data_IF_769791849070
#
_entry.id   IF_769791849070
#
_cell.length_a   1.000
_cell.length_b   1.000
_cell.length_c   1.000
_cell.angle_alpha   90.00
_cell.angle_beta   90.00
_cell.angle_gamma   90.00
#
_symmetry.space_group_name_H-M   'P 1'
#
loop_
_entity.id
_entity.type
_entity.pdbx_description
1 polymer ?
#
# COMPACT_ATOMS: atom_id res chain seq x y z
N UNK A 1 -27.62 -8.56 0.18
CA UNK A 1 -27.21 -7.27 -0.57
C UNK A 1 -25.68 -7.52 -0.92
N UNK A 2 -25.09 -7.29 0.68
CA UNK A 2 -24.01 -7.54 0.82
C UNK A 2 -22.78 -9.00 0.56
N UNK A 3 -23.62 -9.52 0.83
CA UNK A 3 -23.55 -11.52 0.70
C UNK A 3 -23.09 -11.53 -0.68
N UNK A 4 -24.04 -11.27 -1.52
CA UNK A 4 -23.54 -10.94 -3.04
C UNK A 4 -22.52 -10.57 -3.50
N UNK A 5 -22.44 -9.12 -2.69
CA UNK A 5 -21.23 -8.82 -3.67
C UNK A 5 -19.79 -9.12 -3.14
N UNK A 6 -19.93 -9.48 -1.78
CA UNK A 6 -18.31 -10.88 -1.30
C UNK A 6 -18.28 -11.37 -2.00
N UNK A 7 -19.87 -12.49 -2.32
CA UNK A 7 -19.26 -13.15 -3.42
C UNK A 7 -18.47 -12.81 -4.46
N UNK A 8 -19.32 -12.11 -5.41
CA UNK A 8 -18.55 -11.70 -6.57
C UNK A 8 -17.21 -11.38 -6.23
N UNK A 9 -16.44 -10.55 -5.24
CA UNK A 9 -15.55 -10.10 -5.14
C UNK A 9 -14.08 -11.73 -5.38
N UNK A 10 -15.24 -12.65 -4.18
CA UNK A 10 -14.38 -13.45 -4.46
C UNK A 10 -13.87 -14.40 -5.49
N UNK A 11 -15.54 -14.68 -6.14
CA UNK A 11 -14.81 -15.07 -7.61
C UNK A 11 -14.02 -14.20 -8.60
N UNK A 12 -14.35 -12.57 -8.59
CA UNK A 12 -13.44 -11.84 -9.17
C UNK A 12 -12.15 -12.24 -9.07
N UNK A 13 -11.59 -12.44 -7.49
CA UNK A 13 -10.45 -12.38 -7.38
C UNK A 13 -9.65 -13.73 -7.66
N UNK A 14 -10.41 -14.89 -7.61
CA UNK A 14 -10.18 -16.57 -8.18
C UNK A 14 -9.92 -16.09 -9.91
N UNK A 15 -10.49 -15.72 -10.56
CA UNK A 15 -10.78 -15.64 -12.05
C UNK A 15 -9.41 -14.76 -12.48
N UNK A 16 -9.47 -13.86 -11.64
CA UNK A 16 -8.33 -12.13 -11.53
C UNK A 16 -7.54 -12.62 -11.36
N UNK A 17 -6.61 -13.66 -11.19
CA UNK A 17 -5.23 -14.20 -9.92
C UNK A 17 -4.83 -12.52 -9.55
N UNK A 18 -5.70 -11.84 -8.51
CA UNK A 18 -5.51 -11.21 -7.52
C UNK A 18 -4.96 -11.75 -6.13
N UNK A 19 -4.20 -11.08 -5.52
CA UNK A 19 -3.51 -11.40 -4.67
C UNK A 19 -3.22 -10.16 -3.54
N UNK A 20 -4.08 -10.82 -2.42
CA UNK A 20 -3.77 -9.43 -1.16
C UNK A 20 -2.99 -10.13 -0.55
N UNK A 21 -2.10 -8.91 0.14
CA UNK A 21 -0.97 -9.43 1.04
C UNK A 21 -1.24 -8.29 1.84
N UNK A 22 -1.17 -8.43 3.17
CA UNK A 22 -1.68 -7.92 4.50
C UNK A 22 -0.67 -8.01 5.49
N UNK A 23 -0.68 -7.53 6.55
CA UNK A 23 0.56 -7.70 7.53
C UNK A 23 1.78 -8.86 7.80
N UNK A 24 0.90 -10.01 7.46
CA UNK A 24 1.37 -11.50 7.74
C UNK A 24 1.76 -11.97 6.58
N UNK A 25 2.39 -10.88 6.01
CA UNK A 25 2.13 -11.76 4.01
C UNK A 25 3.82 -12.44 3.91
N UNK A 26 4.45 -12.80 4.91
CA UNK A 26 5.53 -13.66 4.77
C UNK A 26 5.28 -15.06 4.20
N UNK A 27 4.31 -15.02 3.71
CA UNK A 27 3.87 -16.46 3.16
C UNK A 27 3.65 -15.75 1.43
N UNK A 28 4.35 -14.80 0.96
CA UNK A 28 4.36 -14.52 -0.03
C UNK A 28 5.68 -14.42 -0.72
N UNK A 29 6.37 -15.23 -0.54
CA UNK A 29 7.75 -15.84 -1.27
C UNK A 29 8.11 -15.19 -2.77
N UNK A 30 6.67 -15.59 -3.76
CA UNK A 30 7.36 -15.12 -5.11
C UNK A 30 7.64 -13.82 -4.86
N UNK A 31 6.58 -13.01 -3.93
CA UNK A 31 5.83 -11.97 -4.35
C UNK A 31 6.81 -10.88 -3.02
N UNK A 32 7.78 -11.63 -2.45
CA UNK A 32 8.40 -10.95 -1.09
C UNK A 32 9.06 -9.56 -1.17
N UNK A 33 10.38 -10.33 -2.52
CA UNK A 33 11.49 -9.08 -3.06
C UNK A 33 10.71 -7.90 -3.25
N UNK A 34 9.34 -8.29 -4.42
CA UNK A 34 8.63 -7.06 -4.88
C UNK A 34 8.12 -6.36 -3.64
N UNK A 35 7.50 -6.47 -2.43
CA UNK A 35 7.10 -5.97 -1.39
C UNK A 35 7.86 -5.40 -0.94
N UNK A 36 8.62 -5.70 -0.38
CA UNK A 36 10.10 -5.41 -0.06
C UNK A 36 10.55 -4.03 -0.68
N UNK A 37 10.65 -4.16 -1.92
CA UNK A 37 11.00 -3.04 -2.71
C UNK A 37 10.18 -1.89 -2.79
N UNK A 38 8.80 -1.96 -2.67
CA UNK A 38 7.55 -1.07 -3.12
C UNK A 38 7.05 -0.46 -1.49
N UNK A 39 7.87 -1.43 -0.34
CA UNK A 39 7.84 -0.47 1.16
C UNK A 39 9.23 0.28 1.24
N UNK A 40 10.32 -0.05 0.50
CA UNK A 40 11.43 0.60 0.73
C UNK A 40 11.58 2.10 -0.02
N UNK A 41 10.89 1.87 -1.29
CA UNK A 41 10.18 3.16 -2.10
C UNK A 41 9.75 4.07 -1.62
N UNK A 42 8.38 3.64 -1.29
CA UNK A 42 7.48 4.45 -0.88
C UNK A 42 7.91 5.21 0.59
N UNK A 43 8.70 4.31 1.50
CA UNK A 43 8.85 4.60 2.81
C UNK A 43 9.77 6.10 2.37
N UNK A 44 10.85 6.04 1.59
CA UNK A 44 12.04 6.93 1.07
C UNK A 44 11.48 8.36 0.71
N UNK A 45 9.99 7.89 -0.36
CA UNK A 45 9.11 8.61 -1.02
C UNK A 45 8.87 9.98 0.20
N UNK A 46 7.93 9.02 1.17
CA UNK A 46 7.07 9.42 2.08
C UNK A 46 8.31 10.50 3.17
N UNK A 47 9.25 10.30 3.42
CA UNK A 47 10.45 10.87 4.34
C UNK A 47 10.81 12.45 3.83
N UNK A 48 10.81 12.06 2.57
CA UNK A 48 11.36 12.82 1.46
C UNK A 48 9.99 14.41 1.71
N UNK A 49 8.96 13.71 1.62
CA UNK A 49 7.63 14.90 1.88
C UNK A 49 7.05 14.34 2.88
N UNK A 50 7.89 14.13 4.13
CA UNK A 50 7.01 15.04 5.09
C UNK A 50 6.39 16.53 5.58
N UNK A 51 5.18 16.57 5.98
CA UNK A 51 4.47 17.32 5.67
C UNK A 51 5.17 18.18 6.68
N UNK A 52 5.68 19.44 6.58
CA UNK A 52 7.07 20.27 7.02
C UNK A 52 5.81 20.56 8.89
N UNK A 53 4.70 21.28 8.30
CA UNK A 53 3.68 21.79 9.46
C UNK A 53 3.57 20.31 10.31
N UNK A 54 2.90 19.30 10.25
CA UNK A 54 2.89 18.13 10.68
C UNK A 54 4.23 18.08 11.78
N UNK A 55 5.16 17.89 10.88
CA UNK A 55 6.58 17.90 11.83
C UNK A 55 6.78 18.70 13.24
N UNK A 56 6.47 20.47 12.20
CA UNK A 56 6.33 21.39 13.18
C UNK A 56 5.90 21.87 14.47
N UNK A 57 4.61 21.08 14.21
CA UNK A 57 3.29 21.14 15.40
C UNK A 57 3.44 19.23 16.06
N UNK A 58 4.26 18.60 16.22
CA UNK A 58 4.56 17.18 16.33
C UNK A 58 2.88 16.34 16.10
N UNK A 59 2.33 16.35 15.27
CA UNK A 59 1.14 16.03 14.62
C UNK A 59 1.57 13.99 14.73
N UNK A 60 1.41 13.57 14.52
CA UNK A 60 1.79 11.92 14.65
C UNK A 60 0.38 10.88 14.37
N UNK A 61 0.60 10.14 14.17
CA UNK A 61 -0.32 8.60 13.96
C UNK A 61 -0.15 8.37 12.72
N UNK A 62 -0.93 7.12 12.85
CA UNK A 62 -0.70 5.92 11.46
C UNK A 62 -1.75 6.08 10.98
N UNK A 63 -1.39 6.12 9.61
CA UNK A 63 -2.38 5.62 8.62
C UNK A 63 -2.02 4.45 7.54
N UNK A 64 -3.51 3.86 7.57
CA UNK A 64 -3.68 2.65 7.19
C UNK A 64 -4.08 2.44 5.77
N UNK A 65 -3.33 1.72 4.87
CA UNK A 65 -3.71 1.87 3.29
C UNK A 65 -3.52 0.75 2.89
N UNK A 66 -4.57 0.56 1.94
CA UNK A 66 -4.82 -0.81 1.09
C UNK A 66 -4.62 -0.07 -0.28
N UNK A 67 -3.31 -1.02 -1.00
CA UNK A 67 -2.99 -0.02 -2.36
C UNK A 67 -3.15 -0.98 -3.52
N UNK A 68 -3.46 -1.18 -4.46
CA UNK A 68 -3.41 -2.17 -5.79
C UNK A 68 -2.93 -1.70 -6.53
N UNK A 69 -1.65 -2.22 -6.59
CA UNK A 69 -0.63 -2.37 -7.84
C UNK A 69 -1.02 -3.40 -8.97
N UNK A 70 -1.03 -2.60 -9.92
CA UNK A 70 -1.23 -3.47 -11.34
C UNK A 70 0.10 -4.10 -11.53
N UNK A 71 -0.04 -5.31 -12.38
CA UNK A 71 1.18 -6.31 -13.31
C UNK A 71 2.46 -5.56 -14.11
N UNK A 72 1.92 -3.75 -14.58
CA UNK A 72 2.45 -3.12 -15.12
C UNK A 72 3.72 -2.40 -13.69
N UNK A 73 3.33 -2.55 -12.29
CA UNK A 73 3.86 -1.51 -11.94
C UNK A 73 3.00 -0.09 -11.18
N UNK A 74 2.33 0.12 -11.82
CA UNK A 74 1.27 1.28 -11.56
C UNK A 74 -0.03 0.95 -10.34
N UNK A 75 0.19 2.15 -9.72
CA UNK A 75 -0.90 2.38 -8.45
C UNK A 75 -2.32 2.45 -9.32
N UNK A 76 -3.31 1.45 -9.18
CA UNK A 76 -4.23 1.36 -9.83
C UNK A 76 -5.38 1.81 -8.86
N UNK A 77 -5.41 1.97 -7.97
CA UNK A 77 -6.28 2.55 -6.23
C UNK A 77 -5.73 2.38 -5.10
N UNK A 78 -6.07 3.35 -4.33
CA UNK A 78 -5.75 3.61 -2.73
C UNK A 78 -6.90 3.87 -2.07
N UNK A 79 -7.05 3.14 -0.67
CA UNK A 79 -8.27 3.08 -0.45
C UNK A 79 -7.67 3.32 1.48
N UNK A 80 -8.16 3.98 1.80
CA UNK A 80 -8.16 4.54 3.22
C UNK A 80 -8.81 3.53 4.05
N UNK A 81 -7.84 2.68 5.02
CA UNK A 81 -8.59 1.55 5.60
C UNK A 81 -8.75 2.16 7.21
N UNK A 82 -7.44 2.78 7.87
CA UNK A 82 -8.13 3.57 9.02
C UNK A 82 -6.93 4.80 8.94
N UNK A 83 -7.54 5.85 9.40
CA UNK A 83 -7.06 7.39 9.65
C UNK A 83 -6.49 7.99 10.44
N UNK A 84 -5.36 8.34 10.81
CA UNK A 84 -4.32 8.72 11.40
C UNK A 84 -5.42 9.92 12.37
N UNK A 85 -6.14 10.23 12.23
CA UNK A 85 -6.72 11.31 12.47
C UNK A 85 -6.50 12.75 12.51
N UNK A 86 -5.59 12.56 11.29
CA UNK A 86 -5.08 14.12 10.73
C UNK A 86 -5.34 13.95 9.32
N UNK A 87 -6.62 15.00 8.50
CA UNK A 87 -6.59 14.87 7.00
C UNK A 87 -4.62 14.84 6.31
N UNK A 88 -4.32 16.00 6.90
CA UNK A 88 -2.87 15.84 6.43
C UNK A 88 -1.74 14.82 6.85
N UNK A 89 -1.91 14.21 7.34
CA UNK A 89 -1.39 12.80 7.36
C UNK A 89 -2.01 11.61 6.38
N UNK A 90 -3.25 11.28 6.66
CA UNK A 90 -4.00 10.57 5.85
C UNK A 90 -3.23 11.34 4.16
N UNK A 91 -3.71 12.14 3.83
CA UNK A 91 -3.50 12.67 2.56
C UNK A 91 -1.54 12.56 2.05
N UNK A 92 -1.11 12.82 2.93
CA UNK A 92 0.83 12.61 2.81
C UNK A 92 0.75 11.30 2.45
N UNK A 93 0.26 10.10 3.34
CA UNK A 93 0.72 8.68 3.03
C UNK A 93 -0.03 8.62 1.94
N UNK A 94 -1.24 8.95 1.41
CA UNK A 94 -1.52 8.65 -0.05
C UNK A 94 -0.87 9.54 -1.29
N UNK A 95 -0.50 10.47 -0.89
CA UNK A 95 0.32 11.15 -1.99
C UNK A 95 1.98 10.22 -1.98
N UNK A 96 2.19 9.84 -1.07
CA UNK A 96 3.93 9.10 -0.82
C UNK A 96 3.71 7.91 -1.80
N UNK A 97 2.68 7.19 -1.88
CA UNK A 97 2.39 6.27 -2.38
C UNK A 97 2.34 6.54 -4.10
N UNK A 98 1.18 7.70 -4.57
CA UNK A 98 1.54 8.27 -5.93
C UNK A 98 2.43 8.60 -6.83
N UNK A 99 3.52 9.33 -5.65
CA UNK A 99 4.68 9.75 -6.04
C UNK A 99 5.54 8.58 -6.29
N UNK A 100 5.90 7.76 -5.81
CA UNK A 100 6.49 6.56 -5.84
C UNK A 100 6.54 5.64 -7.02
N UNK A 101 4.58 5.63 -7.72
CA UNK A 101 4.78 4.94 -8.35
C UNK A 101 5.42 5.14 -9.46
N UNK A 102 5.23 4.42 -10.60
CA UNK A 102 5.42 2.97 -10.94
C UNK A 102 6.46 2.26 -10.01
N UNK A 103 6.32 0.72 -9.55
CA UNK A 103 7.08 0.26 -8.10
C UNK A 103 8.01 -1.15 -9.53
N UNK A 104 7.93 -0.56 -10.57
CA UNK A 104 8.14 -1.44 -11.72
C UNK A 104 7.18 -2.94 -12.30
N UNK A 105 7.81 -3.32 -13.04
CA UNK A 105 6.57 -4.65 -14.11
C UNK A 105 6.72 -5.88 -12.47
N UNK A 106 5.74 -6.66 -12.14
CA UNK A 106 5.69 -7.76 -11.49
C UNK A 106 6.93 -8.67 -12.51
N UNK A 107 7.83 -9.65 -11.87
CA UNK A 107 8.51 -10.91 -11.84
C UNK A 107 8.01 -11.64 -12.70
N UNK A 108 8.78 -12.59 -13.18
CA UNK A 108 8.49 -13.90 -14.06
C UNK A 108 7.54 -14.79 -12.30
N UNK A 109 8.49 -14.71 -11.69
CA UNK A 109 8.36 -15.46 -10.70
C UNK A 109 7.18 -15.00 -9.88
N UNK A 110 6.04 -14.09 -10.42
CA UNK A 110 5.36 -13.73 -9.60
C UNK A 110 3.91 -14.16 -10.64
N UNK A 111 4.55 -15.09 -11.37
CA UNK A 111 3.30 -15.89 -12.34
C UNK A 111 2.74 -14.75 -12.71
N UNK A 112 1.16 -15.49 -12.89
CA UNK A 112 -0.12 -14.66 -13.66
C UNK A 112 -0.30 -13.53 -12.67
N UNK A 113 -0.27 -13.19 -11.99
CA UNK A 113 -0.76 -12.01 -11.02
C UNK A 113 -0.77 -11.12 -11.88
N UNK A 114 -2.09 -10.60 -12.33
CA UNK A 114 -2.52 -9.07 -12.68
C UNK A 114 -2.43 -7.96 -11.51
N UNK A 115 -2.38 -8.41 -10.36
CA UNK A 115 -2.89 -7.67 -9.03
C UNK A 115 -2.23 -7.72 -7.88
N UNK A 116 -1.57 -6.41 -7.14
CA UNK A 116 -1.60 -7.23 -5.83
C UNK A 116 -1.98 -5.77 -4.90
N UNK A 117 -2.92 -6.23 -3.74
CA UNK A 117 -3.58 -5.57 -3.19
C UNK A 117 -2.86 -5.20 -2.17
N UNK A 118 -1.83 -4.56 -1.19
CA UNK A 118 -1.35 -4.17 -0.52
C UNK A 118 -1.69 -3.32 1.03
N UNK A 119 -1.71 -4.11 1.49
CA UNK A 119 -1.90 -3.48 3.33
C UNK A 119 -1.00 -3.00 3.93
N UNK A 120 -0.91 -1.93 4.08
CA UNK A 120 0.36 -1.22 5.24
C UNK A 120 -0.15 -0.54 5.72
N UNK A 121 1.00 0.30 7.29
CA UNK A 121 0.74 0.91 8.19
C UNK A 121 1.89 1.86 7.52
N UNK A 122 1.50 3.14 7.52
CA UNK A 122 2.39 4.68 8.07
C UNK A 122 2.14 5.34 8.74
N UNK A 123 3.69 4.60 9.51
CA UNK A 123 3.69 5.45 10.56
C UNK A 123 4.09 6.39 10.92
N UNK A 124 3.69 7.73 11.14
CA UNK A 124 4.32 9.23 11.37
C UNK A 124 5.30 9.16 12.77
N UNK A 125 6.23 9.06 13.08
CA UNK A 125 6.52 9.84 14.31
C UNK A 125 7.85 10.54 13.63
N UNK A 126 9.01 10.45 14.65
CA UNK A 126 10.27 11.01 14.50
C UNK A 126 10.52 11.26 12.77
N UNK A 127 10.20 9.61 12.42
CA UNK A 127 10.37 9.61 10.56
C UNK A 127 9.34 9.17 10.71
N UNK A 128 9.31 8.47 8.97
CA UNK A 128 8.37 7.28 8.55
C UNK A 128 8.36 6.15 8.86
N UNK A 129 7.64 5.72 9.17
CA UNK A 129 8.03 3.86 8.75
C UNK A 129 6.69 3.07 8.22
N UNK A 130 7.09 2.57 6.95
CA UNK A 130 6.05 2.04 6.24
C UNK A 130 5.78 -0.05 6.64
N UNK A 131 5.14 0.09 7.21
CA UNK A 131 5.05 -1.57 8.32
C UNK A 131 4.22 -1.89 8.08
N UNK A 132 3.70 -3.09 8.52
CA UNK A 132 2.80 -4.42 8.61
C UNK A 132 1.84 -3.73 9.28
#
# INVERSE_FOLDING_TARGET
MEAQLSQKQQDFASKSNVQTVSGNATTYGVAAAYLENFRLHVERIANQYYPEQARSQNITGDVRLMVIVGRDGHVKAITLLESSGSVMLDEAAKQSVRQSSPYGAFSEDMGKLEELRIIRTWRYGDDIEVTD
#
